data_IF_304114169757
#
_entry.id   IF_304114169757
#
_cell.length_a   1.000
_cell.length_b   1.000
_cell.length_c   1.000
_cell.angle_alpha   90.00
_cell.angle_beta   90.00
_cell.angle_gamma   90.00
#
_symmetry.space_group_name_H-M   'P 1'
#
loop_
_entity.id
_entity.type
_entity.pdbx_description
1 polymer ?
#
# COMPACT_ATOMS: atom_id res chain seq x y z
N UNK A 1 8.32 17.31 7.99
CA UNK A 1 8.90 16.25 7.74
C UNK A 1 8.57 15.78 6.00
N UNK A 2 8.40 16.66 4.89
CA UNK A 2 8.21 16.19 3.41
C UNK A 2 8.90 15.17 3.64
N UNK A 3 9.70 15.27 3.18
CA UNK A 3 10.84 13.47 2.89
C UNK A 3 10.47 12.59 2.99
N UNK A 4 10.44 12.46 4.28
CA UNK A 4 9.62 10.81 4.98
C UNK A 4 8.00 11.31 4.33
N UNK A 5 7.74 12.14 4.30
CA UNK A 5 5.73 11.58 4.19
C UNK A 5 5.89 11.31 2.24
N UNK A 6 6.75 11.90 1.49
CA UNK A 6 6.80 11.70 0.08
C UNK A 6 7.78 10.19 -0.05
N UNK A 7 8.50 9.68 0.75
CA UNK A 7 9.15 8.25 0.40
C UNK A 7 8.06 7.24 1.03
N UNK A 8 7.31 7.73 2.65
CA UNK A 8 6.06 6.87 2.80
C UNK A 8 5.07 6.74 1.50
N UNK A 9 4.90 8.40 0.89
CA UNK A 9 3.67 8.20 -0.18
C UNK A 9 4.09 6.98 -1.62
N UNK A 10 5.88 6.65 -2.17
CA UNK A 10 6.02 5.99 -3.09
C UNK A 10 5.89 4.86 -2.72
N UNK A 11 6.02 4.27 -1.35
CA UNK A 11 6.09 3.45 -1.13
C UNK A 11 4.81 2.33 -0.97
N UNK A 12 3.62 3.17 -0.30
CA UNK A 12 2.14 2.67 -0.63
C UNK A 12 1.49 2.70 -1.39
N UNK A 13 2.07 3.55 -2.51
CA UNK A 13 1.25 3.40 -4.02
C UNK A 13 2.12 2.21 -4.87
N UNK A 14 3.58 2.01 -4.56
CA UNK A 14 4.08 1.36 -4.87
C UNK A 14 3.85 -0.04 -4.86
N UNK A 15 3.47 -0.58 -3.65
CA UNK A 15 2.90 -1.41 -3.00
C UNK A 15 1.07 -1.98 -3.00
N UNK A 16 0.19 -0.67 -3.59
CA UNK A 16 -0.97 -0.71 -3.45
C UNK A 16 -1.53 -0.83 -2.10
N UNK A 17 -0.93 0.17 -1.22
CA UNK A 17 -1.52 -0.27 0.21
C UNK A 17 -3.12 0.59 0.51
N UNK A 18 -3.93 0.34 -0.39
CA UNK A 18 -4.86 0.58 -1.01
C UNK A 18 -5.82 0.55 -0.01
N UNK A 19 -5.95 0.50 1.09
CA UNK A 19 -6.54 1.12 2.50
C UNK A 19 -6.05 1.75 3.75
N UNK A 20 -5.44 2.51 3.13
CA UNK A 20 -4.39 3.67 4.04
C UNK A 20 -4.64 4.81 4.12
N UNK A 21 -4.14 5.79 4.22
CA UNK A 21 -3.84 7.47 4.66
C UNK A 21 -4.46 8.24 3.31
N UNK A 22 -4.00 7.30 1.97
CA UNK A 22 -4.07 7.91 0.50
C UNK A 22 -5.97 7.33 -0.14
N UNK A 23 -6.24 6.46 0.88
CA UNK A 23 -7.65 6.15 0.39
C UNK A 23 -8.86 7.02 0.90
N UNK A 24 -9.52 7.32 0.52
CA UNK A 24 -10.83 8.20 1.17
C UNK A 24 -12.26 7.64 1.05
N UNK A 25 -12.62 6.86 1.66
CA UNK A 25 -13.81 6.54 1.63
C UNK A 25 -15.34 7.65 2.08
N UNK A 26 -15.91 7.52 1.14
CA UNK A 26 -17.19 8.33 1.80
C UNK A 26 -18.31 7.81 1.86
N UNK A 27 -19.11 7.92 2.51
CA UNK A 27 -20.80 8.02 3.67
C UNK A 27 -21.16 8.75 3.53
N UNK A 28 -22.32 8.93 2.45
CA UNK A 28 -23.09 10.38 2.68
C UNK A 28 -22.25 11.50 2.27
N UNK A 29 -22.34 12.63 3.24
CA UNK A 29 -21.40 13.54 3.87
C UNK A 29 -19.93 13.58 3.84
N UNK A 30 -19.63 12.23 4.69
CA UNK A 30 -18.66 11.86 5.21
C UNK A 30 -17.84 11.44 4.84
N UNK A 31 -16.33 11.83 4.73
CA UNK A 31 -15.36 11.22 4.01
C UNK A 31 -14.00 11.06 4.64
N UNK A 32 -13.48 9.74 4.96
CA UNK A 32 -12.30 9.70 5.67
C UNK A 32 -11.02 8.39 5.55
N UNK A 33 -10.31 8.91 5.63
CA UNK A 33 -9.07 7.59 5.52
C UNK A 33 -9.06 6.99 6.85
N UNK A 34 -8.16 6.05 6.68
CA UNK A 34 -7.73 5.37 8.05
C UNK A 34 -6.16 4.67 7.96
N UNK A 35 -5.81 3.35 8.67
CA UNK A 35 -4.65 2.60 9.01
C UNK A 35 -3.50 3.55 8.93
N UNK A 36 -3.08 4.64 10.00
CA UNK A 36 -1.86 5.11 9.65
C UNK A 36 -2.21 5.94 11.29
N UNK A 37 -0.91 6.17 11.64
CA UNK A 37 -0.74 7.13 13.11
C UNK A 37 -0.16 8.76 12.84
N UNK A 38 -0.57 9.51 13.09
CA UNK A 38 0.01 10.57 13.46
C UNK A 38 0.88 10.73 14.79
N UNK A 39 2.27 10.90 14.31
CA UNK A 39 3.43 11.12 15.62
C UNK A 39 3.88 12.32 15.42
N UNK A 40 3.80 13.35 16.53
CA UNK A 40 4.14 14.46 17.31
C UNK A 40 5.85 14.36 17.73
N UNK A 41 6.64 15.09 17.27
CA UNK A 41 7.76 14.93 17.99
C UNK A 41 8.04 16.58 18.45
N UNK A 42 7.78 16.99 19.29
CA UNK A 42 7.47 18.44 20.08
C UNK A 42 8.81 18.92 19.88
N UNK A 43 10.36 18.27 20.44
CA UNK A 43 11.14 18.80 20.17
C UNK A 43 12.42 18.68 19.20
N UNK A 44 11.59 18.69 18.24
CA UNK A 44 11.94 18.99 16.75
C UNK A 44 11.15 19.91 15.81
N UNK A 45 9.59 19.59 16.43
CA UNK A 45 8.40 20.52 15.80
C UNK A 45 8.08 19.76 14.51
N UNK A 46 8.42 18.71 14.65
CA UNK A 46 7.81 17.61 13.35
C UNK A 46 6.55 16.24 13.46
N UNK A 47 6.26 16.10 12.94
CA UNK A 47 5.07 15.43 12.20
C UNK A 47 5.31 14.21 11.94
N UNK A 48 5.12 12.92 11.77
CA UNK A 48 5.39 11.69 11.45
C UNK A 48 4.15 10.94 10.86
N UNK A 49 3.99 10.41 9.88
CA UNK A 49 3.06 9.88 9.40
C UNK A 49 3.36 8.49 9.26
N UNK A 50 2.58 7.78 10.03
CA UNK A 50 3.16 5.85 10.37
C UNK A 50 2.20 5.35 9.81
N UNK A 51 2.67 4.37 9.03
CA UNK A 51 1.67 3.26 8.29
C UNK A 51 1.22 2.11 9.62
N UNK A 52 -0.18 1.78 9.30
CA UNK A 52 -0.32 0.93 10.11
C UNK A 52 -1.25 -0.48 9.25
N UNK A 53 -1.72 -1.45 9.91
CA UNK A 53 -2.71 -2.24 9.41
C UNK A 53 -2.70 -2.89 7.41
N UNK A 54 -1.34 -3.37 7.57
CA UNK A 54 -0.83 -3.27 5.96
C UNK A 54 -1.23 -4.94 5.03
N UNK A 55 -2.27 -5.64 6.00
CA UNK A 55 -2.57 -6.52 5.82
C UNK A 55 -2.98 -6.99 4.50
N UNK A 56 -3.82 -5.39 3.34
CA UNK A 56 -4.82 -5.47 2.41
C UNK A 56 -3.27 -4.89 1.31
N UNK A 57 -2.41 -5.19 1.32
CA UNK A 57 -1.11 -4.28 0.70
C UNK A 57 -0.76 -5.62 -0.29
N UNK A 58 -0.57 -5.22 -1.55
CA UNK A 58 -0.44 -5.85 -2.46
C UNK A 58 -1.38 -6.53 -3.35
N UNK A 59 -2.29 -6.56 -2.87
CA UNK A 59 -3.82 -7.24 -3.76
C UNK A 59 -4.17 -6.69 -4.68
N UNK A 60 -3.83 -5.26 -5.08
CA UNK A 60 -4.04 -4.69 -6.24
C UNK A 60 -3.24 -4.44 -7.18
N UNK A 61 -1.87 -4.97 -6.94
CA UNK A 61 -0.67 -4.26 -7.74
C UNK A 61 -0.86 -5.11 -9.44
N UNK A 62 -1.23 -6.25 -9.83
CA UNK A 62 -1.01 -6.76 -11.11
C UNK A 62 -2.69 -6.87 -11.95
N UNK A 63 -3.63 -6.97 -10.63
CA UNK A 63 -5.27 -7.57 -11.21
C UNK A 63 -6.08 -7.09 -10.31
N UNK A 64 -6.03 -6.37 -9.55
CA UNK A 64 -7.08 -5.33 -8.89
C UNK A 64 -8.10 -6.33 -7.98
N UNK A 65 -7.53 -7.44 -7.36
CA UNK A 65 -8.29 -8.43 -6.69
C UNK A 65 -8.85 -8.43 -5.47
N UNK A 66 -8.86 -6.77 -4.81
CA UNK A 66 -10.08 -6.94 -3.80
C UNK A 66 -10.82 -5.99 -4.07
N UNK A 67 -12.17 -5.64 -4.07
CA UNK A 67 -12.65 -4.56 -4.62
C UNK A 67 -13.75 -3.92 -3.77
N UNK A 68 -13.09 -4.10 -2.64
CA UNK A 68 -12.84 -2.68 -1.64
C UNK A 68 -12.00 -1.72 -1.35
N UNK A 69 -10.82 -2.38 -2.09
CA UNK A 69 -9.86 -1.28 -0.95
C UNK A 69 -9.31 -0.45 -2.49
N UNK A 70 -9.68 -0.83 -4.10
CA UNK A 70 -9.17 0.14 -4.90
C UNK A 70 -9.40 1.20 -5.32
N UNK A 71 -8.40 1.95 -5.33
CA UNK A 71 -8.00 3.66 -5.46
C UNK A 71 -8.32 4.03 -6.62
N UNK A 72 -9.17 4.96 -7.01
CA UNK A 72 -9.75 5.42 -8.77
C UNK A 72 -8.39 6.16 -9.04
N UNK A 73 -7.81 6.86 -8.33
CA UNK A 73 -7.21 8.22 -8.70
C UNK A 73 -5.31 8.09 -8.32
N UNK A 74 -4.59 8.34 -9.67
CA UNK A 74 -3.33 8.35 -9.00
C UNK A 74 -2.76 8.80 -8.26
N UNK A 75 -1.35 9.20 -7.82
CA UNK A 75 -0.43 9.86 -6.77
C UNK A 75 -1.01 11.57 -7.57
N UNK A 76 -1.25 11.96 -6.77
CA UNK A 76 -1.59 13.83 -7.50
C UNK A 76 -3.01 14.28 -8.23
N UNK A 77 -3.44 13.17 -8.41
CA UNK A 77 -4.75 12.97 -9.51
C UNK A 77 -6.11 13.48 -8.53
N UNK A 78 -6.97 14.26 -9.65
CA UNK A 78 -8.45 14.27 -9.03
C UNK A 78 -9.27 13.76 -9.92
N UNK A 79 -10.77 13.35 -9.53
CA UNK A 79 -11.75 12.98 -10.45
C UNK A 79 -12.99 14.21 -9.78
N UNK A 80 -13.84 14.21 -10.83
CA UNK A 80 -14.74 14.23 -10.20
C UNK A 80 -15.16 16.02 -9.51
N UNK A 81 -14.14 16.77 -10.28
CA UNK A 81 -13.89 18.30 -9.40
C UNK A 81 -14.22 17.94 -7.84
N UNK A 82 -13.19 17.19 -7.36
CA UNK A 82 -13.16 17.12 -5.52
C UNK A 82 -14.55 17.17 -5.28
N UNK A 83 -15.41 16.29 -5.92
CA UNK A 83 -16.94 15.74 -5.12
C UNK A 83 -16.80 14.06 -5.30
N UNK A 84 -17.50 13.43 -3.85
CA UNK A 84 -17.80 11.98 -3.94
C UNK A 84 -18.12 11.30 -5.55
N UNK A 85 -17.36 10.22 -5.82
CA UNK A 85 -18.06 9.37 -7.21
C UNK A 85 -17.69 8.05 -6.67
N UNK A 86 -18.73 7.21 -7.00
CA UNK A 86 -18.13 5.62 -7.34
C UNK A 86 -16.86 5.28 -7.94
N UNK A 87 -16.45 4.33 -7.54
CA UNK A 87 -15.46 3.22 -8.18
C UNK A 87 -15.47 1.80 -7.61
N UNK A 88 -14.59 1.24 -8.54
CA UNK A 88 -14.56 -0.04 -8.87
C UNK A 88 -15.51 -1.12 -8.87
N UNK A 89 -15.31 -2.10 -8.95
CA UNK A 89 -16.86 -3.21 -8.98
C UNK A 89 -17.78 -3.03 -8.10
N UNK A 90 -17.19 -2.54 -7.04
CA UNK A 90 -18.21 -2.44 -5.87
C UNK A 90 -18.97 -1.15 -5.60
N UNK A 91 -18.75 -0.27 -6.66
CA UNK A 91 -18.91 1.25 -6.84
C UNK A 91 -18.80 1.62 -5.37
N UNK A 92 -17.87 1.51 -4.87
CA UNK A 92 -17.54 2.05 -3.85
C UNK A 92 -17.03 3.59 -3.41
N UNK A 93 -18.02 4.43 -2.76
CA UNK A 93 -17.76 6.11 -3.02
C UNK A 93 -16.28 6.53 -2.57
N UNK A 94 -15.55 7.52 -3.09
CA UNK A 94 -14.46 7.56 -3.05
C UNK A 94 -14.54 9.09 -3.50
N UNK A 95 -13.43 9.88 -2.52
CA UNK A 95 -13.22 10.92 -2.75
C UNK A 95 -11.62 10.79 -3.38
N UNK A 96 -11.23 11.74 -4.01
CA UNK A 96 -9.48 11.85 -4.61
C UNK A 96 -9.00 12.63 -3.39
N UNK A 97 -7.93 11.70 -2.74
CA UNK A 97 -7.04 12.24 -2.04
C UNK A 97 -6.30 13.43 -1.95
N UNK A 98 -6.17 14.17 -3.67
CA UNK A 98 -5.68 15.29 -3.54
C UNK A 98 -6.27 16.15 -3.45
N UNK A 99 -7.67 15.97 -3.31
CA UNK A 99 -8.44 17.08 -3.00
C UNK A 99 -8.43 17.74 -1.38
N UNK A 100 -7.73 16.76 -0.55
CA UNK A 100 -7.40 16.77 0.80
C UNK A 100 -6.38 18.20 0.55
N UNK A 101 -6.13 19.18 1.48
CA UNK A 101 -5.04 20.46 1.23
C UNK A 101 -3.63 19.73 1.03
N UNK A 102 -3.23 18.93 2.55
CA UNK A 102 -2.36 18.23 2.93
C UNK A 102 -1.64 17.66 1.76
N UNK A 103 -2.09 16.69 1.16
CA UNK A 103 -1.77 15.63 0.14
C UNK A 103 -1.75 16.17 -0.74
N UNK A 104 -2.39 17.61 -1.40
CA UNK A 104 -2.30 17.87 -2.51
C UNK A 104 -0.99 18.76 -2.30
N UNK A 105 -0.98 19.40 -1.40
CA UNK A 105 0.28 19.93 -1.28
C UNK A 105 1.73 18.94 -1.18
N UNK A 106 1.50 17.60 -0.89
CA UNK A 106 2.77 16.83 -1.04
C UNK A 106 3.11 16.38 -2.39
N UNK A 107 1.75 16.14 -2.95
CA UNK A 107 1.78 15.53 -4.58
C UNK A 107 2.01 16.50 -5.56
N UNK A 108 2.12 17.85 -5.08
CA UNK A 108 3.34 18.77 -6.33
C UNK A 108 4.91 18.00 -6.26
N UNK A 109 5.66 17.82 -5.00
CA UNK A 109 6.37 17.59 -5.20
C UNK A 109 7.23 16.19 -6.05
N UNK A 110 6.86 16.22 -7.69
CA UNK A 110 7.06 15.41 -8.26
C UNK A 110 8.67 14.90 -8.85
N UNK A 111 9.35 15.70 -8.79
CA UNK A 111 10.52 15.43 -8.69
C UNK A 111 11.32 14.85 -7.35
N UNK A 112 10.58 15.07 -6.16
CA UNK A 112 11.04 14.36 -4.91
C UNK A 112 10.54 12.79 -4.94
N UNK A 113 8.87 12.53 -5.37
CA UNK A 113 8.32 11.17 -5.81
C UNK A 113 9.39 10.50 -6.80
N UNK A 114 9.47 11.02 -7.53
CA UNK A 114 10.32 10.44 -8.49
C UNK A 114 11.56 9.85 -8.16
N UNK A 115 12.34 10.67 -7.38
CA UNK A 115 13.75 10.81 -7.03
C UNK A 115 13.48 9.11 -5.71
N UNK A 116 12.49 9.43 -5.20
CA UNK A 116 12.16 8.19 -4.27
C UNK A 116 12.22 7.15 -4.27
N UNK A 117 10.76 7.04 -5.64
CA UNK A 117 10.55 5.92 -6.05
C UNK A 117 11.97 5.17 -7.32
N UNK A 118 13.14 5.77 -7.60
CA UNK A 118 14.19 5.32 -7.78
C UNK A 118 14.95 4.76 -7.35
N UNK A 119 14.89 5.00 -5.50
CA UNK A 119 15.75 4.63 -4.50
C UNK A 119 15.00 3.47 -4.08
N UNK A 120 13.97 3.89 -3.80
CA UNK A 120 12.97 2.34 -3.78
C UNK A 120 13.71 1.25 -4.25
N UNK A 121 12.95 1.73 -5.77
CA UNK A 121 13.17 0.64 -6.60
C UNK A 121 14.46 -0.21 -6.78
N UNK A 122 15.72 0.69 -6.60
CA UNK A 122 17.16 0.71 -6.62
C UNK A 122 17.56 -0.29 -5.48
N UNK A 123 16.75 -0.16 -4.02
CA UNK A 123 17.13 -0.02 -2.92
C UNK A 123 16.09 -1.54 -2.25
N UNK A 124 15.68 -0.72 -1.48
CA UNK A 124 14.84 -1.89 -0.87
C UNK A 124 13.75 -3.00 -1.23
N UNK A 125 13.27 -2.61 -2.22
CA UNK A 125 12.62 -3.07 -3.14
C UNK A 125 13.10 -3.77 -4.57
N UNK A 126 14.39 -3.37 -4.29
CA UNK A 126 15.29 -4.67 -5.46
C UNK A 126 15.17 -6.01 -5.33
N UNK A 127 15.65 -7.13 -6.07
CA UNK A 127 15.07 -8.16 -6.64
C UNK A 127 16.06 -8.78 -5.51
N UNK A 128 16.52 -8.46 -5.14
CA UNK A 128 18.19 -9.22 -4.25
C UNK A 128 17.54 -8.94 -2.86
N UNK A 129 17.12 -7.72 -2.47
CA UNK A 129 16.58 -7.14 -1.03
C UNK A 129 15.39 -8.21 -1.06
N UNK A 130 14.47 -8.29 -1.83
CA UNK A 130 13.05 -8.18 -1.04
C UNK A 130 13.08 -9.98 -1.72
N UNK A 131 14.09 -10.54 -2.52
CA UNK A 131 13.98 -12.18 -2.44
C UNK A 131 14.58 -12.78 -1.44
N UNK A 132 15.96 -11.55 -0.66
CA UNK A 132 16.41 -12.00 0.75
C UNK A 132 15.36 -12.14 1.75
N UNK A 133 14.61 -10.95 2.41
CA UNK A 133 13.62 -10.99 2.92
C UNK A 133 12.44 -11.62 2.87
N UNK A 134 12.02 -12.16 1.97
CA UNK A 134 10.77 -13.70 1.36
C UNK A 134 11.20 -14.85 2.08
N UNK A 135 13.24 -15.19 1.87
CA UNK A 135 13.71 -16.69 1.97
C UNK A 135 13.70 -16.63 3.29
N UNK A 136 14.16 -15.35 4.22
CA UNK A 136 14.12 -15.40 5.59
C UNK A 136 12.82 -15.87 6.26
N UNK A 137 11.87 -14.70 6.20
CA UNK A 137 10.60 -14.99 6.48
C UNK A 137 10.41 -16.16 6.12
N UNK A 138 9.78 -17.17 4.84
CA UNK A 138 9.79 -18.55 4.41
C UNK A 138 10.58 -19.10 5.65
N UNK A 139 11.58 -19.59 5.50
CA UNK A 139 12.96 -20.39 6.41
C UNK A 139 12.36 -20.20 7.96
N UNK A 140 11.59 -19.03 8.36
CA UNK A 140 10.90 -18.71 9.61
C UNK A 140 9.90 -19.58 10.19
N UNK A 141 8.91 -19.42 9.43
CA UNK A 141 7.32 -19.96 9.81
C UNK A 141 6.97 -20.81 8.25
N UNK A 142 7.73 -21.73 7.55
CA UNK A 142 7.60 -22.41 6.90
C UNK A 142 7.38 -23.57 7.98
N UNK A 143 7.63 -23.95 8.74
CA UNK A 143 7.25 -25.27 9.91
C UNK A 143 6.25 -24.97 10.34
N UNK A 144 5.62 -23.82 10.78
CA UNK A 144 4.67 -23.55 11.45
C UNK A 144 3.61 -23.62 10.77
N UNK A 145 3.73 -23.27 9.92
CA UNK A 145 2.73 -23.28 8.26
C UNK A 145 2.16 -25.01 7.93
N UNK A 146 3.29 -25.84 8.03
CA UNK A 146 2.98 -27.28 7.91
C UNK A 146 2.31 -27.77 9.07
N UNK A 147 2.59 -27.65 10.38
CA UNK A 147 2.39 -27.88 11.71
C UNK A 147 0.53 -27.04 11.67
N UNK A 148 0.10 -26.01 11.32
CA UNK A 148 -0.97 -25.47 11.19
C UNK A 148 -2.08 -26.19 10.67
N UNK A 149 -1.78 -26.50 8.85
CA UNK A 149 -1.95 -27.34 7.68
C UNK A 149 -2.32 -29.17 8.35
N UNK A 150 -1.67 -29.49 9.15
CA UNK A 150 -1.78 -30.75 9.44
C UNK A 150 -2.74 -30.92 10.88
N UNK A 151 -2.88 -29.78 11.71
CA UNK A 151 -3.99 -29.84 12.71
C UNK A 151 -5.20 -29.20 12.68
N UNK A 152 -5.21 -28.53 11.79
CA UNK A 152 -6.48 -27.45 11.26
C UNK A 152 -6.93 -27.50 9.43
N UNK A 153 -8.15 -27.89 9.46
CA UNK A 153 -9.37 -28.34 8.49
C UNK A 153 -9.09 -27.19 7.68
N UNK A 154 -9.29 -26.17 8.11
CA UNK A 154 -9.24 -24.44 7.73
C UNK A 154 -7.86 -23.89 7.43
N UNK A 155 -6.91 -24.43 8.14
CA UNK A 155 -5.92 -23.50 7.34
C UNK A 155 -5.26 -23.89 6.39
N UNK A 156 -4.16 -23.22 5.68
CA UNK A 156 -3.24 -22.52 4.55
C UNK A 156 -2.88 -24.15 4.17
N UNK A 157 -3.06 -24.87 3.17
CA UNK A 157 -2.17 -25.98 3.06
C UNK A 157 -0.68 -25.51 2.58
N UNK A 158 0.22 -25.94 2.50
CA UNK A 158 1.65 -25.63 2.08
C UNK A 158 1.75 -25.21 0.89
N UNK A 159 0.95 -26.03 -0.65
CA UNK A 159 1.01 -25.67 -1.42
C UNK A 159 0.45 -24.85 -1.84
N UNK A 160 -0.99 -24.15 -1.14
CA UNK A 160 -1.29 -22.91 -1.41
C UNK A 160 -0.41 -21.69 -0.94
N UNK A 161 0.13 -22.30 -0.17
CA UNK A 161 1.74 -20.74 0.97
C UNK A 161 2.54 -20.71 -0.40
N UNK A 162 2.97 -21.88 -0.69
CA UNK A 162 4.43 -21.16 -1.70
C UNK A 162 3.70 -20.73 -3.01
N UNK A 163 2.92 -20.90 -3.62
CA UNK A 163 2.22 -20.72 -4.65
C UNK A 163 1.87 -18.67 -4.18
N UNK A 164 1.12 -18.47 -3.26
CA UNK A 164 1.27 -17.18 -2.60
C UNK A 164 2.76 -16.65 -2.52
N UNK A 165 3.61 -17.11 -2.23
CA UNK A 165 4.91 -16.35 -2.04
C UNK A 165 5.02 -16.64 -3.45
N UNK A 166 4.94 -17.38 -4.89
CA UNK A 166 5.14 -17.14 -5.92
C UNK A 166 4.52 -15.50 -6.38
N UNK A 167 3.15 -16.11 -6.70
CA UNK A 167 2.02 -14.68 -6.70
C UNK A 167 2.87 -13.48 -6.02
N UNK A 168 3.11 -13.01 -5.13
CA UNK A 168 3.66 -12.17 -4.45
C UNK A 168 5.10 -11.62 -5.15
N UNK A 169 5.97 -12.59 -5.33
CA UNK A 169 7.08 -12.23 -6.18
C UNK A 169 6.61 -11.32 -7.76
N UNK A 170 6.01 -12.50 -8.22
CA UNK A 170 5.42 -11.31 -9.73
C UNK A 170 4.77 -10.00 -9.51
N UNK A 171 3.78 -10.22 -8.14
CA UNK A 171 3.43 -8.21 -7.91
C UNK A 171 4.78 -7.83 -7.45
N UNK A 172 5.86 -8.08 -6.81
CA UNK A 172 6.75 -7.51 -6.74
C UNK A 172 7.37 -7.21 -7.78
N UNK A 173 7.70 -7.91 -9.01
CA UNK A 173 7.79 -7.42 -10.46
C UNK A 173 7.33 -6.52 -11.32
N UNK A 174 6.12 -6.79 -10.81
CA UNK A 174 5.55 -5.55 -12.07
C UNK A 174 5.17 -4.87 -11.15
N UNK A 175 5.31 -4.27 -9.88
CA UNK A 175 5.38 -3.17 -8.93
C UNK A 175 6.80 -2.36 -9.39
N UNK A 176 7.69 -3.12 -9.86
CA UNK A 176 9.18 -2.51 -9.86
C UNK A 176 9.12 -1.83 -11.17
N UNK A 177 8.15 -2.24 -11.82
CA UNK A 177 8.04 -1.93 -13.63
C UNK A 177 6.89 -1.06 -14.14
N UNK A 178 6.54 -0.36 -13.07
CA UNK A 178 5.16 0.48 -12.78
C UNK A 178 4.85 1.42 -12.38
#
# INVERSE_FOLDING_TARGET
>A
NIDEIISYAVVDRTIRHDDGPFHWYCFGNDCSNHNYYWYEEPSKNELHLIPWDLGNAFENINNNANPVTLIADDWGETSNNCEPFPFGGFGIEQWSASCDKLIKSWSTNTELYDQKKQLLINGPMSVASTDQILTDWQNQIKAATVEASDMHNDALSLVQWEAAIMNLKEQLEFARNN
#
